data_IF_669847551190
#
_entry.id   IF_669847551190
#
_cell.length_a   1.000
_cell.length_b   1.000
_cell.length_c   1.000
_cell.angle_alpha   90.00
_cell.angle_beta   90.00
_cell.angle_gamma   90.00
#
_symmetry.space_group_name_H-M   'P 1'
#
loop_
_entity.id
_entity.type
_entity.pdbx_description
1 polymer ?
#
# COMPACT_ATOMS: atom_id res chain seq x y z
N UNK A 1 45.65 48.37 -27.87
CA UNK A 1 46.64 47.90 -26.89
C UNK A 1 46.18 47.69 -25.63
N UNK A 2 45.78 47.25 -24.88
CA UNK A 2 45.23 47.79 -23.64
C UNK A 2 46.79 47.29 -22.70
N UNK A 3 47.78 48.00 -22.05
CA UNK A 3 48.52 47.96 -21.80
C UNK A 3 48.28 46.58 -20.24
N UNK A 4 48.10 45.31 -20.43
CA UNK A 4 47.67 44.25 -19.13
C UNK A 4 49.49 43.70 -18.48
N UNK A 5 48.71 44.76 -17.42
CA UNK A 5 50.60 44.43 -16.37
C UNK A 5 51.23 43.04 -16.14
N UNK A 6 52.75 43.06 -16.54
CA UNK A 6 53.78 41.31 -16.12
C UNK A 6 52.70 40.67 -15.92
N UNK A 7 52.08 41.05 -14.03
CA UNK A 7 51.68 40.24 -13.41
C UNK A 7 50.19 39.66 -14.00
N UNK A 8 49.75 40.60 -14.33
CA UNK A 8 48.15 40.28 -14.98
C UNK A 8 47.82 39.04 -16.17
N UNK A 9 49.29 39.04 -17.09
CA UNK A 9 49.61 38.29 -17.79
C UNK A 9 50.00 37.12 -17.58
N UNK A 10 51.17 36.89 -16.72
CA UNK A 10 51.41 35.62 -15.86
C UNK A 10 49.66 35.03 -14.76
N UNK A 11 49.50 36.10 -14.55
CA UNK A 11 48.21 35.09 -13.79
C UNK A 11 47.14 34.53 -15.07
N UNK A 12 46.96 34.83 -16.28
CA UNK A 12 46.06 34.43 -17.17
C UNK A 12 46.92 33.65 -18.17
N UNK A 13 47.89 33.34 -17.91
CA UNK A 13 48.64 32.64 -18.76
C UNK A 13 49.02 31.22 -19.24
N UNK A 14 47.93 30.45 -17.87
CA UNK A 14 47.59 29.10 -17.89
C UNK A 14 45.89 28.95 -18.71
N UNK A 15 45.70 29.69 -19.30
CA UNK A 15 44.11 29.71 -19.18
C UNK A 15 43.95 30.05 -20.87
N UNK A 16 45.65 30.61 -21.40
CA UNK A 16 45.50 30.84 -22.64
C UNK A 16 44.56 30.32 -24.16
N UNK A 17 43.96 30.62 -24.89
CA UNK A 17 43.38 29.93 -25.76
C UNK A 17 44.20 28.38 -26.28
N UNK A 18 45.54 28.97 -26.50
CA UNK A 18 46.74 27.86 -26.62
C UNK A 18 46.55 26.37 -25.67
N UNK A 19 45.86 26.41 -24.60
CA UNK A 19 45.53 25.97 -23.86
C UNK A 19 44.20 25.10 -23.49
N UNK A 20 43.27 26.01 -24.20
CA UNK A 20 42.11 25.81 -24.28
C UNK A 20 41.79 24.32 -24.04
N UNK A 21 42.10 23.10 -24.91
CA UNK A 21 41.86 21.93 -24.69
C UNK A 21 42.33 21.19 -23.68
N UNK A 22 43.29 21.38 -23.33
CA UNK A 22 43.95 21.19 -21.50
C UNK A 22 43.19 21.12 -20.66
N UNK A 23 42.82 22.76 -20.40
CA UNK A 23 42.40 23.07 -19.30
C UNK A 23 40.96 22.40 -19.39
N UNK A 24 39.99 22.62 -20.57
CA UNK A 24 38.76 21.47 -20.81
C UNK A 24 38.80 20.56 -20.23
N UNK A 25 39.88 19.46 -20.16
CA UNK A 25 40.15 17.90 -20.17
C UNK A 25 40.45 18.12 -18.78
N UNK A 26 40.91 18.89 -17.99
CA UNK A 26 41.13 18.82 -16.72
C UNK A 26 40.19 19.50 -15.98
N UNK A 27 39.17 20.12 -16.39
CA UNK A 27 38.10 20.65 -16.04
C UNK A 27 36.48 19.58 -16.20
N UNK A 28 36.52 19.08 -17.28
CA UNK A 28 35.67 17.62 -17.34
C UNK A 28 36.39 16.54 -16.29
N UNK A 29 37.18 16.53 -15.91
CA UNK A 29 38.04 15.34 -14.94
C UNK A 29 37.29 16.27 -13.33
N UNK A 30 37.47 17.64 -13.69
CA UNK A 30 36.81 18.36 -12.09
C UNK A 30 35.13 17.73 -12.17
N UNK A 31 34.53 17.89 -13.30
CA UNK A 31 33.27 17.81 -12.93
C UNK A 31 32.64 16.08 -12.62
N UNK A 32 33.56 15.06 -13.04
CA UNK A 32 33.54 13.88 -12.95
C UNK A 32 33.77 13.56 -11.77
N UNK A 33 35.15 13.49 -11.28
CA UNK A 33 35.76 13.30 -9.79
C UNK A 33 36.95 14.61 -9.29
N UNK A 34 35.78 15.80 -8.60
CA UNK A 34 37.34 17.02 -7.96
C UNK A 34 38.44 16.59 -7.53
N UNK A 35 38.88 14.73 -6.47
CA UNK A 35 39.40 14.39 -6.10
C UNK A 35 40.92 13.87 -7.18
N UNK A 36 40.81 13.75 -8.59
CA UNK A 36 41.45 13.19 -9.56
C UNK A 36 42.33 14.64 -10.29
N UNK A 37 42.19 16.05 -9.46
CA UNK A 37 42.89 16.80 -10.23
C UNK A 37 43.78 17.51 -9.50
N UNK A 38 44.89 17.76 -9.49
CA UNK A 38 46.03 18.61 -9.01
C UNK A 38 44.74 19.58 -8.30
N UNK A 39 45.47 20.15 -6.66
CA UNK A 39 44.94 21.18 -5.87
C UNK A 39 44.51 22.26 -6.35
N UNK A 40 45.79 22.87 -7.13
CA UNK A 40 45.68 24.30 -7.47
C UNK A 40 44.64 24.37 -8.44
N UNK A 41 44.34 23.49 -9.64
CA UNK A 41 42.99 23.72 -10.09
C UNK A 41 41.71 23.67 -9.84
N UNK A 42 41.55 22.52 -8.36
CA UNK A 42 40.31 22.50 -7.71
C UNK A 42 39.51 23.75 -7.23
N UNK A 43 40.83 24.33 -6.21
CA UNK A 43 40.82 25.83 -5.76
C UNK A 43 40.43 26.78 -6.94
N UNK A 44 40.67 26.85 -8.26
CA UNK A 44 40.43 27.64 -9.72
C UNK A 44 39.15 27.43 -10.10
N UNK A 45 38.83 26.06 -9.98
CA UNK A 45 37.26 25.95 -10.41
C UNK A 45 36.25 26.06 -9.56
N UNK A 46 36.23 25.71 -8.53
CA UNK A 46 35.88 26.29 -7.42
C UNK A 46 35.55 27.87 -7.06
N UNK A 47 36.19 28.51 -7.50
CA UNK A 47 36.09 30.35 -7.84
C UNK A 47 35.01 30.47 -8.76
N UNK A 48 35.11 29.38 -10.29
CA UNK A 48 34.75 30.32 -11.47
C UNK A 48 32.90 30.79 -10.89
N UNK A 49 32.85 31.80 -11.35
CA UNK A 49 31.17 32.90 -11.56
C UNK A 49 30.36 31.47 -11.89
N UNK A 50 29.38 31.26 -11.16
CA UNK A 50 28.27 30.56 -11.70
C UNK A 50 26.99 31.17 -13.01
N UNK A 51 27.13 31.23 -13.94
CA UNK A 51 26.57 31.81 -15.25
C UNK A 51 25.32 31.96 -14.11
N UNK A 52 24.48 33.04 -14.30
CA UNK A 52 23.37 33.49 -13.67
C UNK A 52 21.50 33.32 -14.51
N UNK A 53 20.99 32.26 -13.64
CA UNK A 53 20.00 31.78 -14.67
C UNK A 53 19.81 30.14 -14.91
N UNK A 54 21.05 29.62 -14.45
CA UNK A 54 21.34 28.32 -14.75
C UNK A 54 21.06 27.72 -13.33
N UNK A 55 20.48 26.85 -12.66
CA UNK A 55 20.56 26.41 -11.51
C UNK A 55 21.13 24.82 -11.57
N UNK A 56 21.48 24.48 -12.35
CA UNK A 56 22.56 23.02 -12.73
C UNK A 56 23.89 22.94 -12.59
N UNK A 57 24.52 22.26 -11.99
CA UNK A 57 25.97 21.70 -11.69
C UNK A 57 26.07 21.38 -13.61
N UNK A 58 27.75 22.38 -13.98
CA UNK A 58 27.95 21.62 -15.37
C UNK A 58 28.00 20.15 -15.60
N UNK A 59 28.00 19.68 -16.89
CA UNK A 59 27.84 18.83 -16.92
C UNK A 59 28.60 18.50 -17.90
N UNK A 60 30.35 17.20 -17.74
CA UNK A 60 31.03 16.59 -18.70
C UNK A 60 30.49 16.32 -20.21
N UNK A 61 31.41 17.35 -20.85
CA UNK A 61 30.85 17.26 -22.30
C UNK A 61 30.84 15.66 -23.08
N UNK A 62 31.97 15.35 -22.60
CA UNK A 62 32.53 13.53 -23.10
C UNK A 62 31.23 13.15 -23.00
N UNK A 63 31.11 12.95 -21.82
CA UNK A 63 29.04 12.08 -21.24
C UNK A 63 28.15 12.50 -22.61
N UNK A 64 28.19 13.65 -23.01
CA UNK A 64 27.30 13.78 -23.95
C UNK A 64 27.26 13.51 -25.43
N UNK A 65 28.86 13.59 -25.79
CA UNK A 65 29.48 12.92 -27.51
C UNK A 65 29.27 11.92 -27.19
N UNK A 66 29.76 11.29 -25.67
CA UNK A 66 29.59 9.34 -26.26
C UNK A 66 27.72 8.83 -26.07
N UNK A 67 26.67 10.06 -25.73
CA UNK A 67 25.82 9.43 -25.85
C UNK A 67 25.22 9.87 -27.31
N UNK A 68 25.23 10.83 -27.86
CA UNK A 68 25.11 11.34 -29.29
C UNK A 68 26.11 10.04 -30.23
N UNK A 69 27.16 9.70 -29.95
CA UNK A 69 27.78 8.42 -30.72
C UNK A 69 27.56 7.30 -30.78
N UNK A 70 26.66 6.76 -29.55
CA UNK A 70 25.79 5.53 -28.97
C UNK A 70 24.86 6.05 -30.05
N UNK A 71 23.66 6.90 -29.94
CA UNK A 71 22.41 7.16 -30.85
C UNK A 71 22.92 7.46 -32.36
N UNK A 72 24.14 7.64 -32.32
CA UNK A 72 25.24 7.73 -34.31
C UNK A 72 24.72 6.18 -35.08
N UNK A 73 25.46 4.83 -33.85
CA UNK A 73 25.51 3.97 -34.04
C UNK A 73 24.39 2.90 -33.74
N UNK A 74 23.10 3.62 -33.16
CA UNK A 74 21.97 2.70 -33.45
C UNK A 74 21.41 2.68 -34.88
N UNK A 75 21.46 3.57 -35.51
CA UNK A 75 20.80 4.08 -36.72
C UNK A 75 20.98 2.82 -37.59
N UNK A 76 21.64 2.19 -37.21
CA UNK A 76 22.51 1.39 -38.22
C UNK A 76 21.98 -0.27 -37.89
N UNK A 77 21.00 -0.70 -37.75
CA UNK A 77 20.81 -1.93 -37.54
C UNK A 77 22.10 -3.07 -38.03
N UNK A 78 22.96 -3.26 -37.04
CA UNK A 78 23.81 -4.48 -37.35
C UNK A 78 22.84 -5.96 -37.03
N UNK A 79 22.80 -6.76 -38.58
CA UNK A 79 22.22 -7.91 -38.30
C UNK A 79 23.60 -8.60 -36.96
N UNK A 80 22.98 -9.13 -36.12
CA UNK A 80 23.63 -9.91 -34.73
C UNK A 80 24.89 -10.80 -35.36
N UNK A 81 26.21 -10.42 -35.18
CA UNK A 81 27.39 -11.24 -35.60
C UNK A 81 27.88 -11.83 -33.71
N UNK A 82 27.71 -12.94 -33.87
CA UNK A 82 27.94 -13.39 -32.54
C UNK A 82 29.91 -13.13 -32.07
N UNK A 83 30.12 -12.12 -31.39
CA UNK A 83 31.37 -11.58 -30.63
C UNK A 83 31.45 -10.09 -30.48
N UNK A 84 30.52 -9.42 -29.93
CA UNK A 84 30.24 -8.35 -29.95
C UNK A 84 30.23 -8.16 -28.28
N UNK A 85 30.90 -8.55 -26.94
CA UNK A 85 31.32 -8.72 -26.17
C UNK A 85 30.65 -7.54 -25.12
N UNK A 86 31.12 -6.68 -25.12
CA UNK A 86 31.29 -5.38 -24.35
C UNK A 86 29.78 -4.84 -24.14
N UNK A 87 28.86 -4.73 -25.41
CA UNK A 87 28.01 -4.22 -25.47
C UNK A 87 26.59 -4.59 -24.89
N UNK A 88 27.09 -5.95 -24.79
CA UNK A 88 25.98 -7.07 -24.22
C UNK A 88 26.26 -7.19 -23.03
N UNK A 89 27.70 -7.00 -22.50
CA UNK A 89 27.90 -7.89 -21.07
C UNK A 89 27.33 -6.10 -19.96
N UNK A 90 27.11 -4.99 -20.99
CA UNK A 90 26.76 -3.67 -19.93
C UNK A 90 25.72 -3.78 -20.06
N UNK A 91 24.79 -4.50 -20.97
CA UNK A 91 23.14 -4.48 -21.10
C UNK A 91 22.92 -5.49 -20.11
N UNK A 92 23.58 -6.56 -20.50
CA UNK A 92 22.87 -7.81 -19.30
C UNK A 92 23.38 -7.24 -17.72
N UNK A 93 24.51 -7.01 -17.63
CA UNK A 93 24.66 -6.18 -16.21
C UNK A 93 23.64 -5.23 -15.78
N UNK A 94 23.00 -4.39 -16.50
CA UNK A 94 21.18 -3.51 -16.06
C UNK A 94 20.42 -4.37 -16.16
N UNK A 95 20.46 -5.14 -16.80
CA UNK A 95 19.08 -6.27 -16.78
C UNK A 95 19.37 -6.50 -15.21
N UNK A 96 20.26 -6.99 -15.27
CA UNK A 96 20.31 -7.96 -13.97
C UNK A 96 19.93 -6.76 -12.42
N UNK A 97 20.29 -5.28 -12.45
CA UNK A 97 19.46 -3.80 -11.80
C UNK A 97 18.15 -4.11 -11.78
N UNK A 98 17.79 -4.05 -13.16
CA UNK A 98 16.57 -4.15 -13.33
C UNK A 98 15.53 -5.27 -12.50
N UNK A 99 16.17 -6.75 -12.24
CA UNK A 99 15.41 -7.08 -11.81
C UNK A 99 15.94 -6.96 -10.07
N UNK A 100 16.30 -6.44 -9.64
CA UNK A 100 16.99 -6.35 -8.48
C UNK A 100 16.37 -4.75 -7.87
N UNK A 101 15.47 -4.04 -8.81
CA UNK A 101 14.54 -3.09 -8.85
C UNK A 101 13.31 -3.13 -8.82
N UNK A 102 12.91 -3.87 -9.59
CA UNK A 102 11.32 -4.59 -9.45
C UNK A 102 11.36 -5.29 -7.95
N UNK A 103 12.58 -6.26 -7.57
CA UNK A 103 12.54 -6.94 -6.35
C UNK A 103 12.58 -6.06 -5.08
N UNK A 104 12.97 -4.41 -5.22
CA UNK A 104 13.15 -3.37 -4.23
C UNK A 104 11.40 -3.01 -4.24
N UNK A 105 10.80 -2.79 -5.34
CA UNK A 105 9.74 -2.08 -5.59
C UNK A 105 8.82 -3.13 -4.55
N UNK A 106 8.92 -4.67 -5.04
CA UNK A 106 8.10 -5.44 -4.20
C UNK A 106 8.11 -5.39 -2.71
N UNK A 107 9.00 -5.41 -2.00
CA UNK A 107 9.67 -5.35 -1.00
C UNK A 107 9.36 -4.30 0.13
N UNK A 108 9.78 -2.86 -0.81
CA UNK A 108 9.62 -1.84 0.19
C UNK A 108 9.17 -0.61 -0.54
N UNK A 109 8.13 -1.09 -1.70
CA UNK A 109 7.27 0.46 -2.09
C UNK A 109 5.60 0.73 -1.86
N UNK A 110 5.16 -0.17 -0.32
CA UNK A 110 4.06 0.17 0.21
C UNK A 110 5.19 1.35 1.16
N UNK A 111 6.35 1.82 1.55
CA UNK A 111 6.94 2.62 2.29
C UNK A 111 6.54 4.02 1.48
N UNK A 112 6.94 3.92 0.35
CA UNK A 112 6.73 4.68 -0.26
C UNK A 112 5.31 5.27 -0.75
N UNK A 113 4.29 4.50 -0.76
CA UNK A 113 2.62 4.40 -1.18
C UNK A 113 2.04 5.80 -0.60
N UNK A 114 1.12 5.87 -1.29
CA UNK A 114 0.75 7.13 -0.72
C UNK A 114 -1.06 6.83 0.12
N UNK A 115 -0.29 6.48 1.53
CA UNK A 115 -1.88 5.60 2.21
C UNK A 115 -2.34 6.89 2.91
N UNK A 116 -1.67 7.74 3.32
CA UNK A 116 -2.45 8.61 4.06
C UNK A 116 -3.37 9.58 3.42
N UNK A 117 -4.79 9.84 3.55
CA UNK A 117 -5.53 10.88 3.12
C UNK A 117 -5.42 12.26 3.53
N UNK A 118 -4.48 12.36 4.85
CA UNK A 118 -4.66 14.01 5.31
C UNK A 118 -3.05 14.14 4.90
N UNK A 119 -2.42 13.32 4.30
CA UNK A 119 -0.75 13.77 4.18
C UNK A 119 -0.05 14.37 5.20
N UNK A 120 -0.52 13.79 6.60
CA UNK A 120 0.58 14.22 7.47
C UNK A 120 1.58 13.34 7.83
N UNK A 121 1.73 11.90 7.40
CA UNK A 121 2.62 10.65 7.72
C UNK A 121 3.69 11.27 6.84
N UNK A 122 4.55 11.74 7.88
CA UNK A 122 6.06 11.61 7.32
C UNK A 122 6.95 10.55 7.24
N UNK A 123 6.95 9.75 5.80
CA UNK A 123 7.48 8.83 5.57
C UNK A 123 9.41 8.96 5.38
N UNK A 124 9.91 7.67 5.92
CA UNK A 124 11.66 7.83 5.75
C UNK A 124 11.96 7.82 3.67
N UNK A 125 13.07 8.21 3.78
CA UNK A 125 13.35 8.21 2.49
C UNK A 125 13.62 6.61 2.04
N UNK A 126 13.16 6.11 1.00
CA UNK A 126 13.74 4.67 0.79
C UNK A 126 14.71 4.55 -0.08
N UNK A 127 15.63 4.52 -0.06
CA UNK A 127 17.02 4.35 -1.51
C UNK A 127 17.30 3.56 -2.26
N UNK A 128 16.78 2.57 -2.02
CA UNK A 128 16.80 1.35 -3.05
C UNK A 128 15.35 1.23 -4.13
N UNK A 129 14.61 2.48 -4.22
CA UNK A 129 13.50 2.88 -4.67
C UNK A 129 13.99 3.58 -5.84
N UNK A 130 15.36 4.33 -5.37
CA UNK A 130 16.11 5.26 -6.42
C UNK A 130 17.04 4.11 -8.18
N UNK A 131 16.56 4.97 -8.95
CA UNK A 131 17.31 4.72 -10.18
C UNK A 131 18.98 4.52 -10.14
N UNK A 132 19.67 4.98 -9.10
CA UNK A 132 21.36 5.76 -8.63
C UNK A 132 21.83 4.38 -7.85
N UNK A 133 20.62 4.19 -6.95
CA UNK A 133 21.02 2.76 -6.30
C UNK A 133 21.48 1.76 -6.73
N UNK A 134 20.82 1.67 -7.89
CA UNK A 134 20.85 0.31 -8.78
C UNK A 134 21.75 0.58 -9.90
N UNK A 135 22.39 1.59 -10.05
CA UNK A 135 23.25 1.96 -10.97
C UNK A 135 22.80 2.30 -12.16
N UNK A 136 21.66 2.62 -11.96
CA UNK A 136 20.54 3.04 -13.45
C UNK A 136 20.60 4.38 -13.53
N UNK A 137 20.15 4.91 -14.75
CA UNK A 137 20.36 6.26 -14.88
C UNK A 137 19.33 6.42 -15.74
N UNK A 138 19.05 8.03 -16.21
CA UNK A 138 17.69 8.37 -16.38
C UNK A 138 17.88 8.00 -18.25
N UNK A 139 19.46 8.11 -18.60
CA UNK A 139 19.58 8.03 -19.53
C UNK A 139 18.74 6.19 -20.30
N UNK A 140 19.06 5.52 -19.37
CA UNK A 140 18.32 3.93 -19.51
C UNK A 140 17.11 3.84 -19.69
N UNK A 141 16.17 4.98 -19.28
CA UNK A 141 14.63 4.78 -19.06
C UNK A 141 14.00 4.48 -21.01
N UNK A 142 14.96 4.70 -21.59
CA UNK A 142 14.28 3.74 -23.39
C UNK A 142 15.03 3.17 -23.70
N UNK A 143 15.80 2.45 -22.59
CA UNK A 143 16.17 1.10 -23.33
C UNK A 143 15.27 0.05 -23.31
N UNK A 144 15.57 -1.22 -23.92
CA UNK A 144 14.22 -2.74 -23.51
C UNK A 144 15.28 -3.25 -22.60
N UNK A 145 14.53 -3.75 -21.44
CA UNK A 145 14.58 -4.87 -21.05
C UNK A 145 13.94 -5.90 -20.36
N UNK A 146 14.22 -7.18 -20.11
CA UNK A 146 13.46 -8.29 -20.00
C UNK A 146 12.70 -7.80 -18.74
N UNK A 147 10.90 -8.15 -18.72
CA UNK A 147 10.45 -7.88 -17.64
C UNK A 147 10.54 -8.97 -16.75
N UNK A 148 10.95 -10.20 -17.17
CA UNK A 148 11.58 -11.37 -16.29
C UNK A 148 10.08 -11.82 -15.86
N UNK A 149 10.07 -12.09 -14.40
CA UNK A 149 9.01 -11.90 -13.38
C UNK A 149 7.52 -11.64 -12.90
N UNK A 150 7.45 -10.11 -13.93
CA UNK A 150 6.80 -8.98 -13.59
C UNK A 150 5.74 -9.67 -14.67
N UNK A 151 4.44 -9.72 -13.84
CA UNK A 151 3.67 -9.77 -14.14
C UNK A 151 2.35 -8.42 -15.16
N UNK A 152 3.21 -7.42 -16.33
CA UNK A 152 2.82 -6.84 -16.48
C UNK A 152 2.12 -6.62 -18.33
N UNK A 153 2.21 -8.41 -18.22
CA UNK A 153 1.38 -8.49 -19.78
C UNK A 153 2.47 -8.65 -21.08
N UNK A 154 3.72 -8.43 -20.79
CA UNK A 154 4.57 -8.05 -21.80
C UNK A 154 5.99 -8.59 -21.22
N UNK A 155 6.63 -9.28 -22.24
CA UNK A 155 8.17 -10.11 -21.99
C UNK A 155 8.93 -9.40 -21.60
N UNK A 156 8.84 -7.95 -22.42
CA UNK A 156 10.03 -6.96 -22.49
C UNK A 156 9.27 -5.79 -22.81
N UNK A 157 10.07 -4.72 -21.96
CA UNK A 157 9.55 -2.99 -21.95
C UNK A 157 10.61 -2.31 -21.60
N UNK A 158 10.36 -0.66 -22.09
CA UNK A 158 11.53 0.22 -21.68
C UNK A 158 11.37 -0.10 -20.23
N UNK A 159 12.32 0.13 -19.93
CA UNK A 159 12.82 1.02 -17.96
C UNK A 159 12.04 1.98 -17.66
N UNK A 160 11.32 3.05 -18.38
CA UNK A 160 10.51 3.83 -18.01
C UNK A 160 9.06 3.16 -17.78
N UNK A 161 8.38 2.32 -18.97
CA UNK A 161 7.71 1.73 -19.09
C UNK A 161 7.32 0.45 -17.72
N UNK A 162 8.56 -0.10 -16.80
CA UNK A 162 8.52 -0.98 -15.41
C UNK A 162 8.42 -0.16 -14.55
N UNK A 163 9.06 0.99 -14.16
CA UNK A 163 9.41 1.80 -13.03
C UNK A 163 7.99 2.33 -13.12
N UNK A 164 6.88 2.78 -14.22
CA UNK A 164 5.70 3.22 -14.09
C UNK A 164 4.92 2.36 -13.89
N UNK A 165 4.61 0.92 -14.57
CA UNK A 165 4.12 -0.05 -13.71
C UNK A 165 4.49 -0.42 -12.05
N UNK A 166 5.65 -0.45 -11.71
CA UNK A 166 5.78 -0.47 -10.22
C UNK A 166 5.52 0.40 -9.17
N UNK A 167 5.41 1.41 -10.01
CA UNK A 167 5.02 3.21 -8.98
C UNK A 167 3.50 2.77 -9.04
N UNK A 168 2.73 2.62 -10.22
CA UNK A 168 1.04 2.34 -10.06
C UNK A 168 0.99 1.41 -9.26
N UNK A 169 1.65 0.21 -9.37
CA UNK A 169 1.48 -1.06 -8.40
C UNK A 169 1.71 -0.91 -7.03
N UNK A 170 2.54 -0.56 -6.70
CA UNK A 170 3.11 -0.56 -5.56
C UNK A 170 3.45 0.98 -4.52
N UNK A 171 3.24 1.90 -5.24
CA UNK A 171 3.89 3.12 -4.68
C UNK A 171 2.63 4.09 -4.56
N UNK A 172 1.28 3.61 -4.96
CA UNK A 172 -0.74 5.06 -4.80
C UNK A 172 -0.88 4.83 -3.81
N UNK A 173 -2.10 4.35 -4.07
CA UNK A 173 -3.42 3.94 -2.74
C UNK A 173 -3.30 2.86 -2.52
N UNK A 174 -2.65 1.72 -2.96
CA UNK A 174 -2.60 0.37 -2.40
C UNK A 174 -0.98 -0.02 -2.38
N UNK A 175 -0.77 -0.18 -0.80
CA UNK A 175 0.59 -0.70 -0.39
C UNK A 175 0.76 -2.47 -0.09
N UNK A 176 0.59 -3.00 -0.58
CA UNK A 176 0.95 -4.35 -0.22
C UNK A 176 2.24 -4.67 0.15
N UNK A 177 1.97 -5.53 1.30
CA UNK A 177 3.26 -6.02 2.09
C UNK A 177 2.71 -7.64 2.01
N UNK A 178 3.72 -8.33 0.86
CA UNK A 178 3.07 -9.88 0.93
C UNK A 178 4.39 -10.58 0.86
N UNK A 179 5.81 -10.09 0.65
CA UNK A 179 6.96 -10.51 0.48
C UNK A 179 7.89 -11.35 1.71
N UNK A 180 7.21 -11.26 2.62
CA UNK A 180 7.93 -11.89 3.62
C UNK A 180 7.06 -13.28 3.98
N UNK A 181 5.84 -13.58 3.27
CA UNK A 181 5.32 -14.96 2.82
C UNK A 181 6.42 -16.03 2.66
N UNK A 182 6.42 -16.57 2.73
CA UNK A 182 7.92 -17.93 2.70
C UNK A 182 7.16 -18.64 1.46
N UNK A 183 5.59 -19.12 1.29
CA UNK A 183 5.29 -19.52 0.26
C UNK A 183 5.27 -19.21 -1.19
N UNK A 184 5.70 -19.75 -2.34
CA UNK A 184 6.52 -19.42 -3.48
C UNK A 184 4.69 -19.32 -3.94
N UNK A 185 4.02 -20.52 -4.09
CA UNK A 185 2.63 -19.95 -4.94
C UNK A 185 1.71 -18.74 -4.36
N UNK A 186 1.91 -18.40 -2.85
CA UNK A 186 0.98 -17.66 -3.07
C UNK A 186 1.60 -16.31 -2.95
N UNK A 187 3.07 -16.11 -2.83
CA UNK A 187 3.25 -14.69 -3.33
C UNK A 187 3.24 -14.56 -4.91
N UNK A 188 3.36 -15.36 -5.64
CA UNK A 188 3.04 -15.55 -7.17
C UNK A 188 1.38 -15.73 -7.83
N UNK A 189 0.36 -15.73 -6.95
CA UNK A 189 -0.82 -15.42 -6.99
C UNK A 189 -0.76 -14.01 -6.43
N UNK A 190 -0.60 -13.20 -5.45
CA UNK A 190 -0.36 -12.00 -5.12
C UNK A 190 -0.24 -11.12 -6.24
N UNK A 191 1.30 -11.35 -6.43
CA UNK A 191 1.83 -10.68 -7.30
C UNK A 191 1.22 -10.66 -8.69
N UNK A 192 0.79 -11.56 -9.23
CA UNK A 192 -0.11 -11.80 -10.77
C UNK A 192 -1.33 -10.84 -10.74
N UNK A 193 -2.18 -10.49 -9.74
CA UNK A 193 -3.21 -9.69 -9.20
C UNK A 193 -3.05 -8.53 -8.78
N UNK A 194 -2.11 -7.97 -8.67
CA UNK A 194 -1.51 -7.37 -8.34
C UNK A 194 -0.90 -6.36 -9.57
N UNK A 195 -0.01 -7.08 -10.21
CA UNK A 195 1.19 -6.21 -11.52
C UNK A 195 0.15 -6.57 -12.48
N UNK A 196 -1.13 -7.24 -12.72
CA UNK A 196 -1.73 -7.19 -13.88
C UNK A 196 -2.80 -6.19 -13.49
N UNK A 197 -3.00 -5.86 -12.91
CA UNK A 197 -3.93 -4.64 -12.47
C UNK A 197 -3.57 -3.47 -12.37
N UNK A 198 -2.39 -3.62 -12.30
CA UNK A 198 -1.31 -2.49 -11.35
C UNK A 198 -2.51 -1.81 -10.71
N UNK A 199 -3.00 -2.64 -9.27
CA UNK A 199 -3.78 -2.04 -8.46
C UNK A 199 -4.65 -1.08 -8.27
N UNK A 200 -5.26 -1.06 -9.97
CA UNK A 200 -5.96 -0.09 -10.26
C UNK A 200 -6.80 -0.37 -11.38
N UNK A 201 -8.16 -1.53 -10.67
CA UNK A 201 -9.37 -2.20 -11.58
C UNK A 201 -9.53 -1.00 -12.24
N UNK A 202 -10.08 -0.80 -13.68
CA UNK A 202 -11.34 -0.05 -14.13
C UNK A 202 -12.63 -0.46 -13.68
N UNK A 203 -13.61 0.00 -13.10
CA UNK A 203 -14.53 -0.28 -12.97
C UNK A 203 -15.51 0.49 -13.57
N UNK A 204 -16.79 -0.15 -14.14
CA UNK A 204 -18.21 0.26 -14.86
C UNK A 204 -18.59 1.50 -14.07
N UNK A 205 -19.16 2.18 -14.84
CA UNK A 205 -20.20 3.79 -14.44
C UNK A 205 -20.81 2.58 -13.37
N UNK A 206 -22.02 1.97 -13.65
CA UNK A 206 -22.94 0.85 -12.50
C UNK A 206 -21.90 0.77 -10.85
N UNK A 207 -20.87 0.26 -10.69
CA UNK A 207 -20.01 -0.03 -9.96
C UNK A 207 -19.74 1.28 -9.16
N UNK A 208 -19.76 2.08 -9.80
CA UNK A 208 -18.74 3.48 -9.37
C UNK A 208 -19.73 4.23 -8.86
N UNK A 209 -21.19 3.75 -9.00
CA UNK A 209 -22.58 4.75 -8.75
C UNK A 209 -22.67 3.90 -7.25
N UNK A 210 -22.49 2.96 -7.97
CA UNK A 210 -23.23 1.91 -6.22
C UNK A 210 -22.31 1.77 -5.12
N UNK A 211 -20.64 2.30 -5.12
CA UNK A 211 -19.61 2.77 -4.44
C UNK A 211 -19.90 4.50 -3.38
N UNK A 212 -20.60 5.29 -4.44
CA UNK A 212 -21.04 6.11 -3.96
C UNK A 212 -22.22 6.47 -3.38
N UNK A 213 -23.46 5.69 -3.85
CA UNK A 213 -24.48 5.50 -3.10
C UNK A 213 -24.33 4.96 -1.59
N UNK A 214 -23.43 3.68 -1.53
CA UNK A 214 -22.80 3.17 0.18
C UNK A 214 -22.49 4.06 0.86
N UNK A 215 -21.50 4.99 0.40
CA UNK A 215 -20.59 6.39 0.95
C UNK A 215 -21.49 7.78 1.54
N UNK A 216 -22.73 7.68 0.41
CA UNK A 216 -23.63 8.29 0.91
C UNK A 216 -24.68 7.90 1.94
N UNK A 217 -24.80 6.57 1.93
CA UNK A 217 -25.10 6.12 2.93
C UNK A 217 -24.70 6.12 4.43
N UNK A 218 -23.44 6.01 4.33
CA UNK A 218 -22.92 5.93 5.30
C UNK A 218 -22.34 7.32 6.40
N UNK A 219 -22.21 8.19 4.99
CA UNK A 219 -21.68 9.55 5.53
C UNK A 219 -23.35 10.43 6.33
N UNK A 220 -24.51 10.07 5.35
CA UNK A 220 -25.70 10.34 5.85
C UNK A 220 -26.43 10.43 6.98
N UNK A 221 -26.15 8.54 7.70
CA UNK A 221 -26.36 8.19 8.36
C UNK A 221 -25.54 8.94 9.62
N UNK A 222 -24.45 9.38 10.00
CA UNK A 222 -23.14 9.94 11.04
C UNK A 222 -24.04 11.04 10.89
N UNK A 223 -23.70 12.32 10.22
CA UNK A 223 -24.76 13.39 10.03
C UNK A 223 -26.22 13.59 10.72
N UNK A 224 -26.99 12.59 9.84
CA UNK A 224 -28.12 12.70 11.20
C UNK A 224 -28.16 12.12 12.23
N UNK A 225 -27.54 11.62 13.07
CA UNK A 225 -27.52 11.05 14.17
C UNK A 225 -25.96 12.49 14.93
N UNK A 226 -25.54 13.44 14.48
CA UNK A 226 -24.64 14.12 14.79
C UNK A 226 -26.16 15.40 14.89
N UNK A 227 -26.37 15.70 14.00
CA UNK A 227 -27.58 16.74 14.34
C UNK A 227 -28.71 16.44 15.22
N UNK A 228 -29.04 15.08 14.89
CA UNK A 228 -30.44 14.88 15.75
C UNK A 228 -30.23 14.50 17.46
N UNK A 229 -28.91 14.14 17.75
CA UNK A 229 -28.36 13.58 19.16
C UNK A 229 -27.19 14.88 19.94
N UNK A 230 -27.06 15.63 19.65
CA UNK A 230 -25.82 16.44 19.89
C UNK A 230 -25.55 16.33 21.17
N UNK A 231 -23.98 15.65 21.32
CA UNK A 231 -23.42 15.64 22.57
C UNK A 231 -23.71 14.22 22.99
N UNK A 232 -24.46 13.30 22.60
CA UNK A 232 -24.24 11.94 22.91
C UNK A 232 -23.30 11.02 22.35
N UNK A 233 -22.71 10.47 22.72
CA UNK A 233 -21.27 9.05 22.57
C UNK A 233 -22.07 8.58 21.55
N UNK A 234 -21.47 8.51 19.72
CA UNK A 234 -21.97 7.66 18.93
C UNK A 234 -21.18 6.64 18.83
N UNK A 235 -19.66 7.44 18.77
CA UNK A 235 -18.48 6.71 18.06
C UNK A 235 -18.53 6.31 16.60
N UNK A 236 -18.69 7.74 15.85
CA UNK A 236 -18.75 8.01 14.26
C UNK A 236 -17.71 6.89 13.57
N UNK A 237 -18.22 7.28 12.17
CA UNK A 237 -17.44 6.24 11.32
C UNK A 237 -16.63 7.70 10.42
N UNK A 238 -17.00 8.73 10.18
CA UNK A 238 -16.47 10.01 9.98
C UNK A 238 -15.00 9.90 9.68
N UNK A 239 -14.81 10.26 8.12
CA UNK A 239 -13.13 9.63 7.81
C UNK A 239 -12.83 8.62 7.53
N UNK A 240 -13.48 7.75 7.70
CA UNK A 240 -13.71 5.94 7.31
C UNK A 240 -15.00 5.33 6.99
N UNK A 241 -15.13 5.89 6.38
CA UNK A 241 -17.02 5.60 5.91
C UNK A 241 -16.29 4.45 4.13
N UNK A 242 -15.34 4.33 4.03
CA UNK A 242 -14.94 3.05 2.96
C UNK A 242 -15.20 2.02 3.64
N UNK A 243 -14.95 1.77 5.01
CA UNK A 243 -15.72 0.85 5.85
C UNK A 243 -16.99 -0.03 5.24
N UNK A 244 -17.66 0.87 4.94
CA UNK A 244 -19.32 0.24 4.60
C UNK A 244 -19.46 -0.78 3.05
N UNK A 245 -18.66 -0.05 1.91
CA UNK A 245 -18.37 -0.68 1.02
C UNK A 245 -17.84 -1.77 0.58
N UNK A 246 -16.27 -1.59 1.55
CA UNK A 246 -15.53 -2.66 2.08
C UNK A 246 -16.45 -3.66 2.71
N UNK A 247 -17.23 -3.79 3.60
CA UNK A 247 -17.91 -4.79 4.07
C UNK A 247 -19.21 -5.71 3.92
N UNK A 248 -19.47 -4.14 2.85
CA UNK A 248 -20.75 -4.91 1.39
C UNK A 248 -20.40 -5.47 0.41
N UNK A 249 -18.89 -5.22 0.36
CA UNK A 249 -18.17 -6.55 -0.91
C UNK A 249 -17.69 -7.45 -0.34
N UNK A 250 -17.46 -7.10 0.59
CA UNK A 250 -16.53 -8.77 1.81
C UNK A 250 -17.74 -9.88 1.76
N UNK A 251 -18.75 -9.23 2.10
CA UNK A 251 -20.36 -10.16 2.15
C UNK A 251 -21.06 -10.76 1.11
N UNK A 252 -21.14 -10.33 -0.11
CA UNK A 252 -21.36 -10.08 -1.18
C UNK A 252 -20.40 -11.15 -1.91
N UNK A 253 -18.73 -11.07 -1.81
CA UNK A 253 -17.78 -12.10 -2.56
C UNK A 253 -17.70 -13.61 -2.01
N UNK A 254 -18.13 -13.06 -0.34
CA UNK A 254 -18.43 -14.55 0.34
C UNK A 254 -19.33 -15.17 -0.05
N UNK A 255 -20.38 -15.00 0.02
CA UNK A 255 -21.92 -15.40 -0.99
C UNK A 255 -21.57 -16.34 -2.23
N UNK A 256 -20.92 -15.17 -2.89
CA UNK A 256 -20.63 -16.01 -4.18
C UNK A 256 -19.77 -17.23 -3.98
N UNK A 257 -18.76 -17.02 -3.28
CA UNK A 257 -18.30 -18.39 -2.95
C UNK A 257 -18.48 -19.71 -2.51
N UNK A 258 -20.67 -19.32 -2.25
CA UNK A 258 -21.23 -20.15 -1.58
C UNK A 258 -21.04 -19.91 -0.15
N UNK A 259 -20.22 -18.95 0.94
CA UNK A 259 -20.76 -18.84 2.15
C UNK A 259 -22.38 -18.79 2.88
N UNK A 260 -22.28 -19.32 3.80
CA UNK A 260 -23.72 -19.81 4.44
C UNK A 260 -23.72 -18.65 5.51
N UNK A 261 -23.09 -18.86 6.27
CA UNK A 261 -22.92 -17.46 7.43
C UNK A 261 -21.75 -16.11 7.46
N UNK A 262 -21.65 -15.61 7.49
CA UNK A 262 -20.68 -14.32 7.87
C UNK A 262 -21.10 -13.94 9.50
N UNK A 263 -19.57 -14.03 10.52
CA UNK A 263 -19.72 -14.00 11.79
C UNK A 263 -18.87 -12.77 11.91
N UNK A 264 -19.25 -11.60 12.45
CA UNK A 264 -18.70 -10.13 12.75
C UNK A 264 -18.25 -10.05 14.08
N UNK A 265 -16.97 -9.66 14.29
CA UNK A 265 -16.32 -9.10 15.83
C UNK A 265 -16.46 -7.27 15.23
N UNK A 266 -15.93 -6.71 15.98
CA UNK A 266 -15.94 -5.42 15.99
C UNK A 266 -15.91 -4.32 17.41
N UNK A 267 -15.06 -3.73 17.39
CA UNK A 267 -14.66 -2.42 18.15
C UNK A 267 -16.26 -1.12 18.11
N UNK A 268 -16.20 -0.25 18.66
CA UNK A 268 -17.13 0.91 19.07
C UNK A 268 -17.04 1.31 17.48
N UNK A 269 -15.95 1.80 16.90
CA UNK A 269 -16.30 2.53 15.67
C UNK A 269 -16.93 2.18 15.02
N UNK A 270 -17.85 3.39 14.52
CA UNK A 270 -18.54 3.28 13.48
C UNK A 270 -19.68 1.77 13.33
N UNK A 271 -20.11 1.26 14.70
CA UNK A 271 -20.89 0.12 15.15
C UNK A 271 -22.49 0.13 14.44
N UNK A 272 -22.56 1.77 14.68
CA UNK A 272 -24.10 1.92 14.40
C UNK A 272 -24.44 1.49 13.05
N UNK A 273 -23.18 2.47 11.86
CA UNK A 273 -23.18 2.67 10.81
C UNK A 273 -23.41 1.06 10.24
N UNK A 274 -22.59 0.33 10.91
CA UNK A 274 -22.43 -1.25 10.26
C UNK A 274 -23.89 -2.14 10.76
N UNK A 275 -24.42 -1.34 11.63
CA UNK A 275 -25.25 -1.84 12.57
C UNK A 275 -26.89 -1.76 11.08
N UNK A 276 -26.88 -0.53 10.78
CA UNK A 276 -27.61 -0.06 9.60
C UNK A 276 -27.31 -0.33 8.52
N UNK A 277 -26.26 0.06 8.08
CA UNK A 277 -26.12 0.03 5.96
C UNK A 277 -25.71 -1.26 6.07
N UNK A 278 -25.17 -2.49 6.58
CA UNK A 278 -24.55 -3.65 6.23
C UNK A 278 -25.54 -4.46 7.11
N UNK A 279 -26.01 -4.44 8.11
CA UNK A 279 -27.09 -5.96 9.38
C UNK A 279 -28.43 -5.40 8.90
N UNK A 280 -28.67 -3.67 7.85
CA UNK A 280 -29.96 -4.16 8.18
C UNK A 280 -30.83 -3.84 9.27
N UNK A 281 -30.28 -2.95 10.55
CA UNK A 281 -31.06 -2.86 11.34
C UNK A 281 -31.73 -1.54 11.18
N UNK A 282 -33.26 -1.65 11.54
CA UNK A 282 -34.09 -0.88 10.76
C UNK A 282 -33.66 0.88 12.05
N UNK A 283 -33.46 1.91 10.99
CA UNK A 283 -33.33 3.55 11.59
C UNK A 283 -34.53 3.40 13.08
N UNK A 284 -35.70 3.21 12.48
CA UNK A 284 -36.40 3.68 13.76
C UNK A 284 -35.89 2.47 15.20
N UNK A 285 -35.75 1.17 15.14
CA UNK A 285 -35.23 0.61 16.63
C UNK A 285 -34.15 1.74 17.08
N UNK A 286 -32.77 2.02 15.97
CA UNK A 286 -31.90 2.38 16.55
C UNK A 286 -32.33 4.05 17.27
N UNK A 287 -33.25 4.62 16.67
CA UNK A 287 -33.24 5.98 17.39
C UNK A 287 -34.07 5.99 18.78
N UNK A 288 -34.99 5.03 18.74
CA UNK A 288 -35.85 4.17 19.91
C UNK A 288 -34.48 4.13 20.66
N UNK A 289 -33.53 3.22 20.72
CA UNK A 289 -32.65 3.60 21.61
C UNK A 289 -32.08 4.90 22.04
N UNK A 290 -31.57 5.53 21.05
CA UNK A 290 -31.49 6.76 21.20
C UNK A 290 -32.25 7.53 22.28
N UNK A 291 -33.54 7.20 22.41
CA UNK A 291 -34.49 8.16 23.08
C UNK A 291 -34.95 7.45 24.17
N UNK A 292 -34.37 6.31 24.54
CA UNK A 292 -34.04 5.92 25.89
C UNK A 292 -35.77 5.18 26.34
N UNK A 293 -36.35 4.67 25.22
CA UNK A 293 -37.62 4.21 25.19
C UNK A 293 -37.81 2.50 25.18
N UNK A 294 -36.54 1.64 24.99
CA UNK A 294 -36.33 0.25 25.11
C UNK A 294 -36.30 0.02 26.59
N UNK A 295 -37.33 -0.25 27.18
CA UNK A 295 -37.40 -1.36 28.25
C UNK A 295 -36.90 -2.84 28.30
N UNK A 296 -35.62 -2.82 28.69
CA UNK A 296 -35.16 -4.23 29.02
C UNK A 296 -35.13 -4.70 30.60
N UNK A 297 -35.98 -5.83 30.46
CA UNK A 297 -36.23 -6.36 31.70
C UNK A 297 -34.42 -7.15 32.34
N UNK A 298 -34.00 -6.67 32.17
CA UNK A 298 -32.49 -7.06 32.52
C UNK A 298 -31.75 -5.99 32.56
N UNK A 299 -30.08 -6.24 33.31
CA UNK A 299 -29.59 -4.99 33.64
C UNK A 299 -28.95 -3.98 31.90
N UNK A 300 -29.36 -4.65 30.79
CA UNK A 300 -29.23 -4.21 29.61
C UNK A 300 -27.63 -3.99 29.57
N UNK A 301 -27.41 -3.49 28.20
CA UNK A 301 -26.01 -2.74 28.09
C UNK A 301 -25.95 -1.57 26.96
N UNK A 302 -24.94 -1.18 26.75
CA UNK A 302 -24.74 0.27 25.81
C UNK A 302 -25.13 0.07 24.49
N UNK A 303 -26.21 0.52 23.79
CA UNK A 303 -26.29 0.56 22.23
C UNK A 303 -24.92 0.15 21.42
N UNK A 304 -24.13 0.40 21.91
CA UNK A 304 -22.80 0.29 20.49
C UNK A 304 -21.91 -1.39 21.51
N UNK A 305 -22.80 -1.91 21.78
CA UNK A 305 -22.10 -3.50 22.14
C UNK A 305 -22.94 -4.44 21.76
N UNK A 306 -24.60 -4.28 21.83
CA UNK A 306 -25.59 -4.80 21.12
C UNK A 306 -24.85 -6.03 20.07
N UNK A 307 -25.24 -7.33 20.15
CA UNK A 307 -24.88 -7.79 18.57
C UNK A 307 -26.39 -7.63 17.86
N UNK A 308 -26.21 -8.19 16.82
CA UNK A 308 -27.22 -8.49 15.51
C UNK A 308 -26.94 -9.31 14.83
N UNK A 309 -28.56 -10.12 13.74
CA UNK A 309 -28.59 -10.66 13.30
C UNK A 309 -29.60 -10.82 11.98
N UNK A 310 -29.07 -10.92 11.15
CA UNK A 310 -30.42 -10.71 9.71
C UNK A 310 -29.52 -11.80 8.56
N UNK A 311 -30.44 -11.39 7.79
CA UNK A 311 -29.96 -12.24 6.02
C UNK A 311 -30.08 -11.51 5.21
N UNK A 312 -28.81 -11.69 4.87
CA UNK A 312 -29.02 -10.83 3.37
C UNK A 312 -28.57 -11.62 1.50
N UNK A 313 -29.33 -10.99 1.02
CA UNK A 313 -29.20 -11.92 -0.66
C UNK A 313 -28.08 -11.42 -1.17
N UNK A 314 -27.30 -12.31 -1.91
CA UNK A 314 -26.32 -12.12 -2.62
C UNK A 314 -26.25 -12.92 -3.63
N UNK A 315 -25.48 -12.71 -4.86
CA UNK A 315 -25.12 -13.76 -5.96
C UNK A 315 -25.47 -14.99 -5.55
N UNK A 316 -24.66 -15.24 -4.97
CA UNK A 316 -24.54 -16.86 -4.61
C UNK A 316 -25.74 -17.19 -3.51
N UNK A 317 -26.86 -16.63 -3.32
CA UNK A 317 -28.18 -17.15 -2.72
C UNK A 317 -27.68 -16.11 -1.20
N UNK A 318 -28.83 -16.65 -0.33
CA UNK A 318 -28.77 -16.24 1.12
C UNK A 318 -27.59 -16.44 2.04
N UNK A 319 -27.11 -15.33 2.99
CA UNK A 319 -26.22 -15.37 3.72
C UNK A 319 -27.15 -14.90 4.71
N UNK A 320 -26.65 -15.89 6.22
CA UNK A 320 -26.91 -15.15 7.55
C UNK A 320 -25.54 -14.51 8.19
N UNK A 321 -25.86 -13.12 8.35
CA UNK A 321 -25.30 -12.12 8.99
C UNK A 321 -25.17 -12.11 10.34
N UNK A 322 -24.35 -12.40 11.17
CA UNK A 322 -24.22 -12.29 12.91
C UNK A 322 -23.08 -10.98 13.38
N UNK A 323 -23.35 -10.35 13.97
CA UNK A 323 -22.34 -9.37 14.49
C UNK A 323 -22.12 -9.80 16.29
N UNK A 324 -21.60 -9.99 17.04
CA UNK A 324 -21.31 -10.77 18.31
C UNK A 324 -21.57 -9.04 18.74
N UNK A 325 -21.86 -10.31 20.05
CA UNK A 325 -21.95 -8.94 21.32
C UNK A 325 -19.99 -8.74 21.66
N UNK A 326 -20.03 -7.40 22.15
CA UNK A 326 -18.48 -6.97 22.61
C UNK A 326 -19.05 -6.36 23.98
N UNK A 327 -18.23 -6.61 25.25
CA UNK A 327 -17.87 -5.19 26.02
C UNK A 327 -16.95 -4.35 25.86
N UNK A 328 -16.76 -3.43 26.44
CA UNK A 328 -15.68 -2.11 25.79
C UNK A 328 -13.94 -2.87 25.97
N UNK A 329 -13.67 -3.73 26.66
CA UNK A 329 -12.41 -4.19 26.10
C UNK A 329 -12.41 -4.74 24.75
N UNK A 330 -11.39 -3.82 24.22
CA UNK A 330 -11.20 -4.07 22.84
C UNK A 330 -10.52 -5.15 22.83
N UNK A 331 -10.72 -6.01 21.25
CA UNK A 331 -10.18 -7.35 20.67
C UNK A 331 -10.24 -8.65 21.00
N UNK A 332 -11.08 -8.48 22.84
CA UNK A 332 -11.22 -9.39 23.34
C UNK A 332 -12.45 -10.33 22.51
N UNK A 333 -13.28 -9.84 21.44
CA UNK A 333 -14.35 -10.24 20.90
C UNK A 333 -13.83 -11.47 19.62
N UNK A 334 -12.46 -11.10 19.26
CA UNK A 334 -11.33 -11.51 18.43
C UNK A 334 -11.76 -12.82 18.34
N UNK A 335 -11.47 -14.17 19.38
CA UNK A 335 -11.54 -15.16 19.66
C UNK A 335 -12.65 -15.79 19.91
N UNK A 336 -13.86 -15.13 20.58
CA UNK A 336 -15.04 -15.37 20.76
C UNK A 336 -15.69 -15.41 19.59
N UNK A 337 -15.62 -14.70 18.35
CA UNK A 337 -15.63 -15.04 17.34
C UNK A 337 -15.16 -16.05 15.99
N UNK A 338 -14.18 -16.08 16.13
CA UNK A 338 -13.36 -17.27 16.11
C UNK A 338 -14.04 -18.57 16.69
N UNK A 339 -14.41 -18.74 18.15
CA UNK A 339 -15.04 -19.72 18.52
C UNK A 339 -16.31 -20.47 18.16
N UNK A 340 -17.33 -19.04 17.67
CA UNK A 340 -18.68 -19.13 17.34
C UNK A 340 -18.74 -19.78 15.56
N UNK A 341 -17.57 -19.32 15.35
CA UNK A 341 -17.07 -19.55 13.81
C UNK A 341 -16.77 -21.11 13.41
N UNK A 342 -16.32 -21.62 14.42
CA UNK A 342 -15.62 -23.08 14.57
C UNK A 342 -16.91 -23.93 14.81
N UNK A 343 -17.69 -23.55 16.39
CA UNK A 343 -18.80 -24.08 16.33
C UNK A 343 -19.74 -23.95 15.21
N UNK A 344 -20.06 -23.17 14.32
CA UNK A 344 -20.60 -23.01 13.35
C UNK A 344 -20.30 -23.91 12.42
N UNK A 345 -19.03 -24.27 12.35
CA UNK A 345 -18.37 -25.07 10.97
C UNK A 345 -18.71 -26.38 11.24
N UNK A 346 -17.84 -26.62 12.58
CA UNK A 346 -18.60 -27.94 13.29
C UNK A 346 -19.82 -28.22 12.89
N UNK A 347 -20.99 -27.34 13.52
CA UNK A 347 -22.22 -28.41 13.16
C UNK A 347 -22.88 -28.22 11.92
N UNK A 348 -21.86 -27.48 11.03
CA UNK A 348 -21.93 -27.72 9.34
C UNK A 348 -21.52 -29.22 8.82
N UNK A 349 -20.87 -29.31 9.37
CA UNK A 349 -19.53 -30.32 8.70
C UNK A 349 -18.64 -30.01 7.76
N UNK A 350 -18.81 -28.76 7.40
CA UNK A 350 -17.77 -27.40 6.98
C UNK A 350 -16.21 -28.06 7.07
N UNK A 351 -15.67 -29.12 6.47
CA UNK A 351 -14.53 -29.83 6.92
C UNK A 351 -13.82 -28.35 6.03
N UNK A 352 -14.17 -27.87 5.27
CA UNK A 352 -12.81 -27.17 4.07
C UNK A 352 -13.07 -25.88 4.62
N UNK A 353 -14.02 -25.28 5.61
CA UNK A 353 -13.83 -24.23 6.52
C UNK A 353 -14.50 -22.61 5.39
N UNK A 354 -15.32 -23.41 4.41
CA UNK A 354 -15.83 -22.83 3.48
C UNK A 354 -17.20 -21.61 3.30
N UNK A 355 -17.97 -22.48 4.36
CA UNK A 355 -19.17 -21.85 4.46
C UNK A 355 -19.54 -21.01 5.10
N UNK A 356 -18.77 -21.03 6.73
CA UNK A 356 -18.59 -19.80 7.53
C UNK A 356 -17.51 -18.86 7.38
N UNK A 357 -17.76 -17.94 7.31
CA UNK A 357 -17.18 -16.69 6.84
C UNK A 357 -16.36 -15.83 8.76
N UNK A 358 -15.23 -15.55 9.07
CA UNK A 358 -15.24 -14.87 10.07
C UNK A 358 -14.59 -13.59 9.70
N UNK A 359 -15.15 -12.22 10.25
CA UNK A 359 -14.89 -10.71 9.68
C UNK A 359 -14.43 -10.02 10.90
N UNK A 360 -12.97 -9.64 11.47
CA UNK A 360 -12.81 -9.09 12.27
C UNK A 360 -12.05 -7.53 11.99
N UNK A 361 -12.51 -6.38 13.14
CA UNK A 361 -13.00 -5.14 12.47
C UNK A 361 -12.09 -4.60 14.32
N UNK A 362 -11.01 -4.03 13.45
CA UNK A 362 -9.90 -3.88 14.92
C UNK A 362 -9.80 -2.39 14.73
N UNK A 363 -9.47 -1.42 15.60
CA UNK A 363 -8.59 -0.65 16.14
C UNK A 363 -7.35 -0.27 15.63
N UNK A 364 -6.46 0.87 15.16
CA UNK A 364 -5.00 0.80 15.08
C UNK A 364 -4.00 0.38 16.75
N UNK A 365 -4.60 1.25 17.06
CA UNK A 365 -3.77 0.94 18.48
C UNK A 365 -4.26 -0.01 19.47
N UNK A 366 -5.28 -0.81 19.29
CA UNK A 366 -5.82 -1.63 19.82
C UNK A 366 -5.17 -2.66 19.60
N UNK A 367 -5.12 -2.90 18.09
CA UNK A 367 -4.69 -4.07 17.18
C UNK A 367 -2.80 -4.45 17.44
N UNK A 368 -2.59 -2.98 17.54
CA UNK A 368 -0.82 -2.88 17.99
C UNK A 368 -0.86 -3.59 19.52
N UNK A 369 -1.94 -2.82 20.09
CA UNK A 369 -1.38 -3.05 21.58
C UNK A 369 -1.97 -4.12 22.25
N UNK A 370 -2.43 -4.92 22.29
CA UNK A 370 -3.57 -6.12 22.71
C UNK A 370 -3.34 -7.60 22.50
N UNK A 371 -2.08 -8.42 23.44
CA UNK A 371 -1.65 -9.26 23.74
C UNK A 371 -3.01 -10.41 23.06
N UNK A 372 -4.01 -10.53 23.30
CA UNK A 372 -5.14 -11.26 22.93
C UNK A 372 -5.10 -11.49 21.13
N UNK A 373 -4.84 -10.27 20.46
CA UNK A 373 -4.59 -10.37 18.97
C UNK A 373 -3.47 -11.43 18.69
N UNK A 374 -2.27 -11.40 18.97
CA UNK A 374 -1.32 -12.04 19.17
C UNK A 374 -1.69 -13.90 19.36
N UNK A 375 -2.39 -13.91 20.58
CA UNK A 375 -2.88 -14.84 20.67
C UNK A 375 -3.87 -15.93 19.65
N UNK A 376 -4.84 -14.95 19.26
CA UNK A 376 -5.76 -15.52 18.45
C UNK A 376 -4.94 -15.79 16.74
N UNK A 377 -4.03 -15.10 16.26
CA UNK A 377 -2.91 -15.37 15.25
C UNK A 377 -2.39 -16.50 15.34
N UNK A 378 -2.09 -16.81 16.62
CA UNK A 378 -1.44 -18.24 16.75
C UNK A 378 -2.53 -19.14 17.04
N UNK A 379 -3.55 -19.13 17.09
CA UNK A 379 -4.41 -19.86 16.64
C UNK A 379 -5.21 -20.13 15.61
N UNK A 380 -4.36 -19.27 14.49
CA UNK A 380 -5.79 -19.46 12.95
C UNK A 380 -5.16 -20.18 12.38
N UNK A 381 -4.47 -21.34 12.54
CA UNK A 381 -3.80 -22.15 11.43
C UNK A 381 -3.80 -23.53 12.74
N UNK A 382 -4.14 -23.38 13.72
CA UNK A 382 -4.02 -24.84 14.32
C UNK A 382 -4.85 -25.68 14.23
N UNK A 383 -5.10 -26.98 14.35
CA UNK A 383 -6.02 -27.58 14.11
C UNK A 383 -6.97 -27.63 14.79
N UNK A 384 -7.38 -27.59 16.21
CA UNK A 384 -8.55 -27.36 17.07
C UNK A 384 -8.97 -25.94 16.76
N UNK A 385 -8.63 -24.74 16.12
CA UNK A 385 -8.85 -23.68 16.74
C UNK A 385 -9.21 -23.04 15.07
N UNK A 386 -8.48 -23.38 14.01
CA UNK A 386 -8.31 -23.02 12.45
C UNK A 386 -9.56 -22.67 12.08
N UNK A 387 -10.20 -21.31 11.66
CA UNK A 387 -11.41 -21.55 11.03
C UNK A 387 -11.27 -21.33 9.13
N UNK A 388 -9.85 -21.78 9.23
CA UNK A 388 -10.01 -21.46 7.25
C UNK A 388 -10.32 -20.19 6.76
N UNK A 389 -9.01 -19.26 7.53
CA UNK A 389 -8.54 -18.10 7.36
C UNK A 389 -9.67 -16.89 7.82
N UNK A 390 -9.12 -15.76 8.34
CA UNK A 390 -9.91 -14.54 9.05
C UNK A 390 -9.48 -13.52 7.87
N UNK A 391 -10.64 -12.72 7.68
CA UNK A 391 -10.47 -11.24 6.98
C UNK A 391 -10.58 -10.28 8.62
N UNK A 392 -9.31 -9.53 8.51
CA UNK A 392 -8.90 -8.82 9.45
C UNK A 392 -9.22 -7.48 8.73
N UNK A 393 -9.57 -5.92 9.07
CA UNK A 393 -9.98 -5.13 8.80
C UNK A 393 -9.73 -4.10 9.95
N UNK A 394 -8.43 -3.31 9.76
CA UNK A 394 -7.93 -2.21 11.17
C UNK A 394 -8.30 -1.02 10.39
N UNK A 395 -9.33 -0.35 11.33
CA UNK A 395 -10.28 0.89 11.01
C UNK A 395 -8.60 1.85 11.83
N UNK A 396 -7.72 2.41 10.49
CA UNK A 396 -6.52 3.15 11.20
C UNK A 396 -6.76 4.53 10.79
N UNK A 397 -7.06 4.99 11.67
CA UNK A 397 -7.32 6.93 11.95
C UNK A 397 -6.43 7.75 12.44
N UNK A 398 -5.08 6.89 12.31
CA UNK A 398 -3.65 7.21 12.92
C UNK A 398 -3.58 7.95 14.93
N UNK A 399 -4.79 7.46 15.20
CA UNK A 399 -5.12 8.06 16.34
C UNK A 399 -5.42 7.47 17.25
N UNK A 400 -5.22 6.67 18.82
CA UNK A 400 -5.44 5.68 19.81
C UNK A 400 -5.79 7.13 20.89
N UNK A 401 -7.23 7.35 20.94
CA UNK A 401 -8.43 8.50 21.59
C UNK A 401 -7.18 9.61 21.97
N UNK A 402 -6.46 9.73 22.82
CA UNK A 402 -5.56 11.14 22.41
C UNK A 402 -4.20 11.05 21.98
N UNK A 403 -3.54 9.76 22.07
CA UNK A 403 -2.42 9.12 21.08
C UNK A 403 -2.06 8.98 19.87
N UNK A 404 -1.54 9.56 19.32
CA UNK A 404 -1.52 9.89 18.06
C UNK A 404 0.00 9.31 17.65
N UNK A 405 1.14 9.69 18.29
CA UNK A 405 2.54 9.49 17.85
C UNK A 405 2.86 8.08 17.68
N UNK A 406 3.46 7.55 16.74
CA UNK A 406 3.71 6.95 16.59
C UNK A 406 4.60 5.81 17.80
N UNK A 407 5.47 6.54 18.30
CA UNK A 407 6.33 5.92 19.10
C UNK A 407 5.80 5.50 21.03
N UNK A 408 4.56 6.09 20.93
CA UNK A 408 3.82 6.43 22.14
C UNK A 408 2.58 4.79 22.02
N UNK A 409 2.19 4.44 20.74
CA UNK A 409 1.73 2.63 20.34
C UNK A 409 2.11 2.00 19.99
N UNK A 410 3.16 2.32 19.28
CA UNK A 410 4.01 0.97 18.89
C UNK A 410 5.61 1.06 18.71
N UNK A 411 5.81 0.45 18.55
CA UNK A 411 7.65 -0.02 18.24
C UNK A 411 7.72 -0.33 16.61
N UNK A 412 6.71 -0.61 15.84
CA UNK A 412 6.84 -1.12 14.48
C UNK A 412 6.58 0.20 13.66
N UNK A 413 6.64 -0.15 12.37
CA UNK A 413 5.92 0.52 11.22
C UNK A 413 4.77 1.23 10.72
N UNK A 414 4.25 -0.30 11.01
CA UNK A 414 2.44 -0.22 10.97
C UNK A 414 1.87 -0.86 11.93
N UNK A 415 0.76 -0.38 12.32
CA UNK A 415 -0.16 -1.11 13.00
C UNK A 415 -0.59 -2.85 13.20
N UNK A 416 -0.36 -3.08 11.61
CA UNK A 416 -0.40 -4.76 11.41
C UNK A 416 0.69 -5.31 11.27
N UNK A 417 1.65 -4.68 11.99
CA UNK A 417 3.00 -5.70 11.98
C UNK A 417 3.15 -7.13 12.54
N UNK A 418 2.15 -7.02 13.89
CA UNK A 418 1.75 -8.54 14.40
C UNK A 418 1.41 -9.51 13.31
N UNK A 419 0.35 -9.33 12.53
CA UNK A 419 0.02 -10.29 11.40
C UNK A 419 1.17 -11.29 10.71
N UNK A 420 2.17 -10.47 10.41
CA UNK A 420 3.45 -10.93 9.74
C UNK A 420 4.04 -12.34 10.74
N UNK A 421 3.44 -12.32 11.93
CA UNK A 421 3.83 -13.47 12.73
C UNK A 421 3.22 -14.85 12.38
N UNK A 422 2.38 -14.69 11.56
CA UNK A 422 1.59 -15.97 10.90
C UNK A 422 1.64 -15.96 9.43
N UNK A 423 2.75 -15.19 8.65
CA UNK A 423 2.75 -14.61 7.35
C UNK A 423 1.56 -14.28 6.37
N UNK A 424 0.53 -13.58 7.61
CA UNK A 424 -0.63 -13.12 6.70
C UNK A 424 -0.29 -12.09 5.52
N UNK A 425 -0.43 -11.73 4.53
CA UNK A 425 -0.46 -10.91 3.61
C UNK A 425 -1.35 -9.65 4.02
N UNK A 426 -0.55 -8.51 4.28
CA UNK A 426 -1.06 -7.13 4.72
C UNK A 426 -1.25 -6.19 3.42
N UNK A 427 -2.72 -5.37 3.19
CA UNK A 427 -2.95 -4.76 2.60
C UNK A 427 -3.19 -3.46 2.64
N UNK A 428 -2.31 -2.55 3.18
CA UNK A 428 -2.83 -1.06 2.85
C UNK A 428 -3.15 -0.49 1.64
N UNK A 429 -4.37 0.34 2.53
CA UNK A 429 -5.01 0.99 1.90
C UNK A 429 -5.63 2.51 2.07
N UNK A 430 -5.42 3.63 1.13
CA UNK A 430 -5.66 4.89 1.39
C UNK A 430 -7.54 4.85 1.21
N UNK A 431 -8.14 5.24 2.34
CA UNK A 431 -9.53 5.38 2.77
C UNK A 431 -10.03 6.34 1.55
N UNK A 432 -9.75 7.00 0.80
CA UNK A 432 -10.36 8.06 0.25
C UNK A 432 -10.61 7.62 -1.10
N UNK A 433 -9.48 6.56 -1.95
CA UNK A 433 -10.14 5.83 -2.70
C UNK A 433 -10.83 4.61 -2.72
N UNK A 434 -12.09 4.43 -2.88
CA UNK A 434 -12.89 3.33 -2.46
C UNK A 434 -13.09 2.16 -3.59
N UNK A 435 -12.18 2.90 -4.69
CA UNK A 435 -12.17 1.54 -5.64
C UNK A 435 -10.92 0.92 -5.76
N UNK A 436 -9.89 1.43 -5.30
CA UNK A 436 -8.51 0.67 -4.00
C UNK A 436 -9.38 -0.29 -3.24
N UNK A 437 -9.93 0.10 -2.12
CA UNK A 437 -10.22 -0.10 -1.00
C UNK A 437 -11.86 -1.55 -2.17
N UNK A 438 -12.63 -1.61 -2.91
CA UNK A 438 -13.05 -2.05 -3.41
C UNK A 438 -11.98 -3.53 -4.24
N UNK A 439 -11.02 -3.23 -4.40
CA UNK A 439 -10.22 -4.24 -5.57
C UNK A 439 -9.35 -4.31 -4.07
N UNK A 440 -8.60 -4.12 -2.88
CA UNK A 440 -8.23 -4.47 -1.91
C UNK A 440 -9.38 -5.82 -1.53
N UNK A 441 -10.30 -5.24 -1.18
CA UNK A 441 -11.71 -6.54 -0.73
C UNK A 441 -11.41 -7.59 -1.02
N UNK A 442 -11.72 -7.34 -2.22
CA UNK A 442 -11.96 -8.76 -3.73
C UNK A 442 -10.60 -9.54 -3.71
N UNK A 443 -9.62 -8.93 -3.65
CA UNK A 443 -8.35 -9.88 -3.37
C UNK A 443 -7.98 -10.15 -2.11
N UNK A 444 -8.44 -9.62 -1.07
CA UNK A 444 -8.17 -10.17 0.53
C UNK A 444 -9.55 -11.87 0.40
N UNK A 445 -10.67 -11.57 -0.01
CA UNK A 445 -11.35 -12.44 -0.15
C UNK A 445 -11.50 -13.70 -0.83
N UNK A 446 -10.89 -13.46 -1.69
CA UNK A 446 -10.04 -14.27 -2.85
C UNK A 446 -8.52 -15.13 -2.39
N UNK A 447 -7.70 -14.17 -2.06
CA UNK A 447 -6.82 -15.09 -0.95
C UNK A 447 -7.17 -16.36 0.02
N UNK A 448 -8.24 -15.36 0.85
CA UNK A 448 -8.83 -16.70 2.20
C UNK A 448 -9.55 -17.57 1.49
N UNK A 449 -10.50 -17.34 0.30
CA UNK A 449 -11.14 -18.18 0.08
C UNK A 449 -10.37 -19.48 -0.65
N UNK A 450 -9.03 -19.33 -1.36
CA UNK A 450 -7.86 -20.05 -1.83
C UNK A 450 -7.00 -21.01 -0.82
N UNK A 451 -6.48 -20.16 -0.17
CA UNK A 451 -5.23 -20.38 0.67
C UNK A 451 -5.72 -20.55 2.03
N UNK A 452 -7.35 -20.29 2.67
CA UNK A 452 -7.33 -20.57 4.09
C UNK A 452 -6.28 -20.18 5.03
N UNK A 453 -6.26 -19.18 4.95
CA UNK A 453 -5.36 -18.19 5.54
C UNK A 453 -5.82 -16.83 5.90
N UNK A 454 -5.34 -16.38 7.12
CA UNK A 454 -5.72 -15.09 7.50
C UNK A 454 -5.05 -13.88 6.23
N UNK A 455 -6.34 -12.66 6.29
CA UNK A 455 -5.44 -11.71 5.56
C UNK A 455 -6.00 -10.67 6.61
N UNK A 456 -5.09 -9.18 6.27
CA UNK A 456 -5.33 -8.29 6.61
C UNK A 456 -5.61 -7.29 5.75
N UNK A 457 -6.37 -6.22 5.74
CA UNK A 457 -6.28 -4.91 5.44
C UNK A 457 -6.20 -3.77 6.73
N UNK A 458 -5.84 -3.26 6.09
CA UNK A 458 -5.28 -1.26 7.05
C UNK A 458 -5.85 -0.45 5.87
N UNK A 459 -6.98 -0.35 5.97
CA UNK A 459 -7.65 1.05 6.57
C UNK A 459 -7.07 2.04 6.78
N UNK A 460 -6.14 2.74 5.85
CA UNK A 460 -5.63 4.08 6.17
C UNK A 460 -6.90 5.29 6.48
N UNK A 461 -7.23 5.87 7.40
CA UNK A 461 -7.76 6.64 6.98
C UNK A 461 -7.77 7.87 8.41
N UNK A 462 -9.08 8.79 8.39
CA UNK A 462 -8.62 9.71 9.95
C UNK A 462 -9.79 9.75 10.45
N UNK A 463 -9.52 10.75 11.93
CA UNK A 463 -10.70 10.43 12.60
C UNK A 463 -10.68 12.22 13.56
#
# INVERSE_FOLDING_TARGET
MQDKSMEALWRTSHITGSNAAYVEDIYENYLLDPATIPPEWKDYFDRLPRVEGVPTQDIPHSTIQKHFELLGKRRSRPLVIPGSGGVNIEHERKQVQVLHLISSYRIRGHQKARLDPLGLMVREHVPDLELGFHQLSRADLDTVFQTGSLFIGQSEAKLGDIIHALEQTYCTHVGPEIMHITDLSEKQWLQQRLESMRSHPNYQAEIKKYLLERLTAAEGLERHLDSKYPGTKRFGLEGGESLVPLLSEAIHRAGNYGAKEVVMGMAHRGRLNVLVNILGKTPSELFEEFEGKKLVNTSGDVKYHQGFSSNVMTGGGEVHLALSFNPSHLEIVSPVVEGSVRARQDRRKDLNRSQVVPIIIHGDAAFAGQGVVMETFQMSQTRAYGTGGTLHIVINNQVGFTTHRQDDVRSTEYCTDIAKMVQAPILHVNADDPEAVLFVTQLAMDYRHTFKKDIVIDLVCYR
#
